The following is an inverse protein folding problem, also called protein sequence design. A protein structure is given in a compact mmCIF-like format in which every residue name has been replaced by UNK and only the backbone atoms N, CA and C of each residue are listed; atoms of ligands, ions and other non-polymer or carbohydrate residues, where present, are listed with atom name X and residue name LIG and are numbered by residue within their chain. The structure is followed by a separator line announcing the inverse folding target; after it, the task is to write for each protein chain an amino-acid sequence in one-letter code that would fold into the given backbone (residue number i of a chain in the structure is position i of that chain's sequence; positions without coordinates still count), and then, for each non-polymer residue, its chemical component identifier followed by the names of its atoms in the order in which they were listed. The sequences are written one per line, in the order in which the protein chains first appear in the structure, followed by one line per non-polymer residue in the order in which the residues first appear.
data_IF_915576250937
#
_entry.id   IF_915576250937
#
_cell.length_a   1.000
_cell.length_b   1.000
_cell.length_c   1.000
_cell.angle_alpha   90.00
_cell.angle_beta   90.00
_cell.angle_gamma   90.00
#
_symmetry.space_group_name_H-M   'P 1'
#
loop_
_entity.id
_entity.type
_entity.pdbx_description
1 polymer ?
#
# COMPACT_ATOMS: atom_id res chain seq x y z
N UNK A 1 23.83 6.67 -6.68
CA UNK A 1 22.69 6.30 -6.71
C UNK A 1 22.65 5.09 -6.04
N UNK A 2 22.53 4.27 -6.37
CA UNK A 2 22.99 2.58 -6.20
C UNK A 2 23.68 2.00 -4.84
N UNK A 3 24.69 2.63 -4.07
CA UNK A 3 25.00 2.96 -2.54
C UNK A 3 24.17 3.41 -1.41
N UNK A 4 23.17 4.71 -2.01
CA UNK A 4 22.00 5.32 -1.28
C UNK A 4 20.82 4.26 -1.07
N UNK A 5 20.40 3.47 -2.00
CA UNK A 5 19.49 2.86 -2.06
C UNK A 5 19.43 1.52 -1.36
N UNK A 6 20.66 0.86 -1.60
CA UNK A 6 21.66 -0.07 -0.77
C UNK A 6 21.89 0.16 0.83
N UNK A 7 22.07 1.32 1.15
CA UNK A 7 21.90 1.94 2.46
C UNK A 7 20.49 1.81 3.17
N UNK A 8 19.37 2.60 2.35
CA UNK A 8 18.13 2.63 2.52
C UNK A 8 17.31 1.06 2.86
N UNK A 9 17.57 -0.05 2.03
CA UNK A 9 17.20 -1.52 2.22
C UNK A 9 18.13 -2.19 3.39
N UNK A 10 19.42 -1.39 3.69
CA UNK A 10 19.66 -2.19 4.76
C UNK A 10 19.21 -1.81 5.68
N UNK A 11 19.08 -0.40 6.19
CA UNK A 11 18.00 0.29 7.38
C UNK A 11 16.69 -0.20 7.55
N UNK A 12 16.00 -0.64 6.45
CA UNK A 12 14.78 -1.52 6.49
C UNK A 12 15.08 -2.79 6.74
N UNK A 13 16.06 -3.35 6.72
CA UNK A 13 16.08 -4.92 7.55
C UNK A 13 16.57 -4.96 8.55
N UNK A 14 16.58 -3.70 9.32
CA UNK A 14 17.23 -4.06 10.61
C UNK A 14 16.33 -2.84 11.32
N UNK A 15 15.46 -1.84 10.96
CA UNK A 15 14.15 -1.52 11.22
C UNK A 15 13.25 -2.24 11.85
N UNK A 16 13.46 -2.24 13.39
CA UNK A 16 12.23 -2.87 14.78
C UNK A 16 10.86 -2.60 14.51
N UNK A 17 10.66 -1.62 13.60
CA UNK A 17 9.33 -1.36 13.76
C UNK A 17 8.69 -1.68 12.46
N UNK A 18 9.54 -2.08 10.96
CA UNK A 18 9.37 -2.94 10.24
C UNK A 18 9.12 -3.85 10.40
N UNK A 19 9.58 -5.18 11.41
CA UNK A 19 9.70 -6.10 11.67
C UNK A 19 8.20 -6.07 12.70
N UNK A 20 8.32 -4.92 13.59
CA UNK A 20 6.43 -5.00 14.48
C UNK A 20 5.79 -5.25 13.64
N UNK A 21 5.46 -4.10 12.43
CA UNK A 21 4.55 -4.26 11.20
C UNK A 21 4.26 -5.51 10.74
N UNK A 22 5.44 -6.47 9.90
CA UNK A 22 5.47 -7.85 9.84
C UNK A 22 4.77 -8.64 10.65
N UNK A 23 5.31 -8.45 11.66
CA UNK A 23 4.22 -9.85 12.82
C UNK A 23 2.85 -9.39 12.79
N UNK A 24 2.76 -8.19 12.96
CA UNK A 24 0.99 -7.68 13.45
C UNK A 24 0.48 -7.92 12.03
N UNK A 25 0.98 -7.74 10.93
CA UNK A 25 -0.08 -7.95 9.46
C UNK A 25 0.38 -9.37 9.18
N UNK A 26 1.00 -10.18 9.75
CA UNK A 26 1.16 -11.93 9.55
C UNK A 26 0.02 -12.42 10.30
N UNK A 27 0.19 -11.97 11.75
CA UNK A 27 -0.78 -12.55 12.87
C UNK A 27 -2.18 -11.80 12.26
N UNK A 28 -2.30 -10.75 12.07
CA UNK A 28 -3.80 -10.66 11.11
C UNK A 28 -4.31 -11.44 10.10
N UNK A 29 -3.45 -12.10 9.41
CA UNK A 29 -3.78 -12.63 8.20
C UNK A 29 -3.79 -14.06 8.27
N UNK A 30 -3.38 -14.46 9.65
CA UNK A 30 -4.06 -15.96 10.02
C UNK A 30 -5.70 -15.75 10.95
N UNK A 31 -5.34 -14.67 11.84
CA UNK A 31 -6.80 -14.38 12.56
C UNK A 31 -7.67 -14.50 11.90
N UNK A 32 -7.76 -13.51 10.93
CA UNK A 32 -8.62 -12.82 10.22
C UNK A 32 -9.87 -14.52 9.36
N UNK A 33 -9.17 -14.96 8.65
CA UNK A 33 -9.18 -16.58 8.21
C UNK A 33 -9.64 -17.35 8.83
N UNK A 34 -9.26 -17.64 9.87
CA UNK A 34 -9.37 -18.54 11.03
C UNK A 34 -11.06 -17.95 12.04
N UNK A 35 -11.13 -17.26 12.22
CA UNK A 35 -12.25 -16.98 12.87
C UNK A 35 -13.55 -16.55 12.24
N UNK A 36 -13.02 -16.11 10.84
CA UNK A 36 -13.93 -16.59 9.48
C UNK A 36 -14.60 -18.17 9.30
N UNK A 37 -13.43 -19.07 9.40
CA UNK A 37 -14.07 -20.01 9.14
C UNK A 37 -14.33 -20.75 10.45
N UNK A 38 -14.36 -20.02 11.51
CA UNK A 38 -15.02 -21.33 13.10
C UNK A 38 -16.74 -20.23 12.93
N UNK A 39 -16.86 -19.36 12.84
CA UNK A 39 -18.33 -18.33 12.45
C UNK A 39 -18.97 -19.62 11.34
N UNK A 40 -18.17 -19.99 10.50
CA UNK A 40 -19.09 -20.55 9.55
C UNK A 40 -19.37 -21.98 9.59
N UNK A 41 -18.55 -22.71 10.48
CA UNK A 41 -18.66 -23.61 10.78
C UNK A 41 -19.40 -23.83 11.76
N UNK A 42 -19.56 -22.93 12.74
CA UNK A 42 -20.56 -22.79 13.97
C UNK A 42 -21.76 -22.41 13.96
N UNK A 43 -21.91 -21.71 12.35
CA UNK A 43 -23.52 -20.90 12.25
C UNK A 43 -23.97 -22.08 10.69
N UNK A 44 -23.41 -23.38 10.48
CA UNK A 44 -23.62 -24.30 9.78
C UNK A 44 -23.51 -23.72 8.63
N UNK A 45 -22.63 -22.62 8.09
CA UNK A 45 -22.56 -21.85 6.97
C UNK A 45 -21.73 -23.05 5.55
N UNK A 46 -21.78 -22.47 4.44
CA UNK A 46 -20.45 -23.41 3.57
C UNK A 46 -18.79 -22.63 3.53
N UNK A 47 -17.90 -23.21 3.97
CA UNK A 47 -16.80 -22.63 4.18
C UNK A 47 -16.04 -22.29 3.04
N UNK A 48 -15.58 -21.54 3.07
CA UNK A 48 -14.71 -20.93 1.34
C UNK A 48 -13.97 -21.64 1.06
N UNK A 49 -13.64 -22.09 -0.16
CA UNK A 49 -12.17 -22.36 -0.48
C UNK A 49 -11.42 -21.35 -0.91
N UNK A 50 -10.12 -21.47 -0.58
CA UNK A 50 -9.26 -20.70 -0.85
C UNK A 50 -9.29 -19.62 -2.44
N UNK A 51 -9.51 -20.01 -3.71
CA UNK A 51 -10.15 -19.49 -4.78
C UNK A 51 -11.13 -18.27 -4.02
N UNK A 52 -12.48 -18.61 -3.46
CA UNK A 52 -12.93 -17.72 -3.49
C UNK A 52 -12.71 -17.24 -2.20
N UNK A 53 -12.27 -17.06 -1.24
CA UNK A 53 -11.82 -16.29 -0.34
C UNK A 53 -10.92 -15.34 -0.59
N UNK A 54 -9.88 -15.46 -1.79
CA UNK A 54 -8.97 -14.91 -2.83
C UNK A 54 -9.91 -13.24 -3.07
N UNK A 55 -11.01 -14.06 -3.58
CA UNK A 55 -12.13 -12.86 -4.81
C UNK A 55 -12.82 -12.24 -3.78
N UNK A 56 -13.34 -12.57 -2.87
CA UNK A 56 -14.09 -12.16 -1.50
C UNK A 56 -13.25 -10.76 -1.14
N UNK A 57 -12.16 -11.33 -0.47
CA UNK A 57 -11.26 -10.70 -0.09
C UNK A 57 -10.47 -9.65 -0.05
N UNK A 58 -9.58 -9.78 -0.87
CA UNK A 58 -8.92 -8.80 -1.77
C UNK A 58 -9.44 -7.56 -1.80
N UNK A 59 -10.37 -6.86 -1.39
CA UNK A 59 -11.07 -5.29 -1.19
C UNK A 59 -10.19 -5.09 0.38
N UNK A 60 -10.14 -6.43 1.11
CA UNK A 60 -9.91 -6.17 2.91
C UNK A 60 -8.33 -5.96 2.33
N UNK A 61 -7.26 -6.19 1.53
CA UNK A 61 -6.05 -5.66 1.55
C UNK A 61 -5.55 -4.68 1.59
N UNK A 62 -6.71 -3.23 0.68
CA UNK A 62 -6.37 -2.26 0.34
C UNK A 62 -6.54 -1.89 1.85
N UNK A 63 -6.98 -2.11 2.97
CA UNK A 63 -6.85 -1.73 4.50
C UNK A 63 -5.57 -1.43 4.94
N UNK A 64 -5.31 -2.54 4.44
CA UNK A 64 -4.04 -3.31 5.07
C UNK A 64 -2.52 -2.95 4.22
N UNK A 65 -3.09 -2.13 3.08
CA UNK A 65 -2.04 -1.10 2.44
C UNK A 65 -1.95 0.37 3.05
N UNK A 66 -3.14 0.79 3.35
CA UNK A 66 -3.03 1.98 3.87
C UNK A 66 -2.81 2.17 5.23
N UNK A 67 -3.26 1.17 6.27
CA UNK A 67 -2.51 1.17 7.42
C UNK A 67 -0.94 1.19 7.94
N UNK A 68 -0.82 -0.26 6.80
CA UNK A 68 0.61 -0.16 6.73
C UNK A 68 1.70 0.87 6.43
N UNK A 69 1.13 1.53 4.93
CA UNK A 69 2.02 2.92 4.02
C UNK A 69 1.93 3.71 5.48
N UNK A 70 0.92 4.00 6.05
CA UNK A 70 0.63 5.31 7.45
C UNK A 70 1.76 5.14 8.28
N UNK A 71 1.64 3.87 9.21
CA UNK A 71 2.68 3.44 9.78
C UNK A 71 4.08 3.32 9.60
N UNK A 72 4.21 2.67 8.78
CA UNK A 72 5.87 2.89 8.08
C UNK A 72 5.94 4.01 7.53
N UNK A 73 5.26 4.74 6.94
CA UNK A 73 5.90 6.23 7.01
C UNK A 73 6.12 7.27 7.75
N UNK A 74 5.73 6.80 8.65
CA UNK A 74 5.76 7.59 9.94
C UNK A 74 7.18 7.03 10.98
N UNK A 75 6.60 5.87 10.77
CA UNK A 75 8.30 5.16 11.81
C UNK A 75 9.27 4.68 10.92
N UNK A 76 9.60 4.93 9.57
CA UNK A 76 10.44 4.74 8.81
C UNK A 76 11.18 5.81 8.52
N UNK A 77 10.53 6.90 7.66
CA UNK A 77 10.92 7.95 7.04
C UNK A 77 11.03 9.37 7.86
N UNK A 78 9.34 9.73 8.92
CA UNK A 78 9.35 10.56 9.56
C UNK A 78 10.04 10.92 11.10
N UNK A 79 10.28 9.36 11.72
CA UNK A 79 11.17 9.14 12.26
C UNK A 79 12.85 10.14 12.16
N UNK A 80 13.17 10.00 11.28
CA UNK A 80 14.81 10.50 11.11
C UNK A 80 14.72 12.05 10.84
N UNK A 81 13.27 12.73 10.80
CA UNK A 81 13.92 14.04 11.13
C UNK A 81 13.43 14.43 12.38
N UNK A 82 12.64 13.72 13.52
CA UNK A 82 12.58 13.68 14.77
C UNK A 82 14.05 13.58 15.77
N UNK A 83 14.48 12.43 14.95
CA UNK A 83 16.21 11.96 15.23
C UNK A 83 17.55 13.04 15.20
N UNK A 84 17.03 13.69 14.21
CA UNK A 84 18.28 14.02 13.68
C UNK A 84 19.13 13.47 12.29
N UNK A 85 19.06 12.07 12.19
CA UNK A 85 19.27 11.44 11.35
C UNK A 85 19.18 12.63 9.69
N UNK A 86 18.17 12.76 9.91
CA UNK A 86 17.83 13.28 8.49
C UNK A 86 18.99 14.35 8.23
N UNK A 87 19.00 15.41 8.71
CA UNK A 87 20.20 16.22 9.00
C UNK A 87 21.27 15.87 8.95
N UNK A 88 21.73 14.73 9.44
CA UNK A 88 23.22 14.29 9.20
C UNK A 88 23.45 13.71 7.67
N UNK A 89 22.42 12.81 7.36
CA UNK A 89 22.67 12.45 5.93
C UNK A 89 22.04 13.63 4.61
N UNK A 90 21.87 14.71 4.79
CA UNK A 90 21.39 15.71 3.98
C UNK A 90 22.90 16.35 4.20
N UNK A 91 23.64 16.45 5.30
CA UNK A 91 24.73 17.43 5.12
C UNK A 91 25.70 16.50 4.69
N UNK A 92 25.85 15.63 4.39
CA UNK A 92 26.78 14.11 3.50
C UNK A 92 27.19 14.56 2.32
N UNK A 93 26.47 15.43 1.49
CA UNK A 93 27.04 16.47 0.32
C UNK A 93 26.60 15.66 -1.28
N UNK A 94 25.60 14.43 -0.32
CA UNK A 94 24.34 13.79 -1.34
C UNK A 94 23.84 14.66 -2.24
N UNK A 95 23.47 14.73 -3.25
CA UNK A 95 21.82 15.66 -3.98
C UNK A 95 20.54 15.32 -3.43
N UNK A 96 20.16 16.29 -2.98
CA UNK A 96 18.89 16.02 -1.92
C UNK A 96 17.67 15.29 -2.86
N UNK A 97 17.92 15.58 -3.89
CA UNK A 97 16.87 14.44 -4.71
C UNK A 97 17.07 13.42 -4.65
N UNK A 98 18.27 12.82 -5.01
CA UNK A 98 18.96 11.52 -4.67
C UNK A 98 18.53 10.90 -3.34
N UNK A 99 18.92 11.36 -2.29
CA UNK A 99 18.30 10.77 -0.86
C UNK A 99 16.80 11.03 -0.91
N UNK A 100 15.89 11.72 -1.17
CA UNK A 100 14.89 11.58 -1.38
C UNK A 100 14.41 10.41 -2.34
N UNK A 101 14.28 10.46 -3.81
CA UNK A 101 14.22 9.28 -4.48
C UNK A 101 14.96 7.71 -4.04
N UNK A 102 16.08 7.62 -3.16
CA UNK A 102 16.58 6.09 -2.75
C UNK A 102 15.58 6.07 -1.30
N UNK A 103 15.28 7.02 -0.45
CA UNK A 103 13.95 6.73 0.66
C UNK A 103 12.88 6.40 0.08
N UNK A 104 12.11 6.63 -0.85
CA UNK A 104 10.86 6.45 -1.59
C UNK A 104 11.52 4.98 -2.01
N UNK A 105 12.09 4.52 -2.68
CA UNK A 105 12.78 3.12 -2.94
C UNK A 105 12.27 2.20 -2.13
N UNK A 106 13.30 2.67 -1.14
CA UNK A 106 13.18 1.90 0.24
C UNK A 106 12.14 1.58 0.85
N UNK A 107 11.30 2.85 0.91
CA UNK A 107 9.88 2.53 1.27
C UNK A 107 8.62 1.93 0.98
N UNK A 108 8.94 2.23 -0.56
CA UNK A 108 8.18 1.54 -1.35
C UNK A 108 8.43 -0.20 -1.56
N UNK A 109 9.27 -0.50 -1.23
CA UNK A 109 10.12 -2.02 -1.12
C UNK A 109 9.52 -2.32 0.12
N UNK A 110 9.53 -1.65 1.29
CA UNK A 110 8.91 -2.28 2.84
C UNK A 110 7.56 -2.82 2.79
N UNK A 111 6.85 -1.34 1.75
CA UNK A 111 5.38 -1.08 1.84
C UNK A 111 5.21 -2.22 0.93
N UNK A 112 5.58 -2.47 -0.16
CA UNK A 112 5.64 -4.04 -1.08
C UNK A 112 5.82 -5.11 -0.35
N UNK A 113 6.33 -5.02 0.54
CA UNK A 113 6.96 -6.63 1.11
C UNK A 113 5.24 -6.84 2.51
N UNK A 114 5.08 -5.61 2.84
CA UNK A 114 4.01 -6.21 3.87
C UNK A 114 2.61 -6.36 3.28
N UNK A 115 2.59 -5.38 2.06
CA UNK A 115 1.61 -5.31 0.88
C UNK A 115 0.94 -6.96 0.94
N UNK A 116 1.94 -8.30 0.41
CA UNK A 116 1.75 -9.02 -0.20
C UNK A 116 1.58 -10.61 1.03
N UNK A 117 1.86 -9.90 2.15
CA UNK A 117 1.44 -10.98 3.62
C UNK A 117 0.10 -11.32 3.43
N UNK A 118 -0.79 -10.18 3.68
CA UNK A 118 -2.08 -10.68 3.60
C UNK A 118 -3.09 -11.43 2.94
N UNK A 119 -2.60 -11.38 1.74
CA UNK A 119 -3.34 -11.84 0.85
C UNK A 119 -2.21 -13.13 0.15
N UNK A 120 -1.30 -13.26 0.73
CA UNK A 120 -0.54 -14.91 0.67
C UNK A 120 -0.81 -15.65 1.79
N UNK A 121 -0.85 -14.97 2.88
CA UNK A 121 -1.11 -16.33 3.85
C UNK A 121 -2.08 -16.25 4.51
N UNK A 122 -3.22 -15.20 4.39
CA UNK A 122 -4.38 -15.52 3.76
C UNK A 122 -4.65 -17.04 3.23
N UNK A 123 -4.28 -17.15 2.10
CA UNK A 123 -4.65 -17.69 0.70
C UNK A 123 -4.20 -19.26 1.14
N UNK A 124 -2.95 -19.42 1.71
CA UNK A 124 -2.23 -20.22 2.16
C UNK A 124 -3.47 -21.09 3.20
N UNK A 125 -3.73 -20.26 4.72
CA UNK A 125 -4.43 -21.03 4.91
C UNK A 125 -5.99 -21.23 5.07
N UNK A 126 -6.38 -20.68 3.84
CA UNK A 126 -7.80 -20.61 3.89
C UNK A 126 -7.78 -22.54 3.04
N UNK A 127 -6.66 -22.97 1.79
CA UNK A 127 -6.56 -23.33 1.48
C UNK A 127 -5.92 -24.67 2.11
N UNK A 128 -5.36 -24.51 3.61
CA UNK A 128 -4.86 -25.76 4.04
C UNK A 128 -6.09 -26.20 4.60
N UNK A 129 -7.42 -25.11 5.33
CA UNK A 129 -8.43 -25.73 6.35
C UNK A 129 -9.45 -26.06 5.17
N UNK A 130 -10.04 -25.39 4.01
CA UNK A 130 -10.77 -25.67 2.90
C UNK A 130 -10.29 -26.37 1.34
N UNK A 131 -9.28 -26.02 1.47
CA UNK A 131 -8.69 -26.53 -0.07
C UNK A 131 -8.76 -25.33 -0.61
N UNK A 132 -7.79 -25.79 -1.97
CA UNK A 132 -8.16 -24.30 -3.06
C UNK A 132 -9.49 -24.07 -3.53
N UNK A 133 -9.73 -24.90 -3.85
CA UNK A 133 -11.28 -25.32 -4.70
C UNK A 133 -10.78 -24.89 -6.60
N UNK A 134 -11.82 -24.64 -6.97
CA UNK A 134 -12.02 -24.12 -8.44
C UNK A 134 -11.96 -22.60 -8.57
N UNK A 135 -11.49 -22.02 -9.48
CA UNK A 135 -11.47 -20.48 -9.85
C UNK A 135 -13.43 -20.98 -10.16
N UNK A 136 -13.69 -19.86 -9.83
CA UNK A 136 -15.53 -19.23 -10.28
C UNK A 136 -15.70 -19.45 -11.84
N UNK A 137 -16.41 -19.98 -12.42
CA UNK A 137 -16.61 -19.81 -14.04
C UNK A 137 -16.53 -18.24 -14.17
N UNK A 138 -15.68 -18.08 -14.95
CA UNK A 138 -15.27 -16.67 -15.71
C UNK A 138 -14.38 -15.93 -15.38
N UNK A 139 -13.55 -16.23 -14.05
CA UNK A 139 -12.35 -16.32 -13.57
C UNK A 139 -10.98 -16.47 -14.21
N UNK A 140 -10.51 -15.51 -14.91
CA UNK A 140 -9.26 -15.66 -15.93
C UNK A 140 -8.09 -16.79 -15.43
N UNK A 141 -7.39 -17.21 -16.03
CA UNK A 141 -6.49 -18.26 -15.05
C UNK A 141 -5.50 -17.38 -14.88
N UNK A 142 -4.88 -16.17 -15.45
CA UNK A 142 -4.26 -15.00 -14.59
C UNK A 142 -4.45 -14.19 -13.42
N UNK A 143 -6.08 -14.29 -12.83
CA UNK A 143 -6.42 -13.49 -11.87
C UNK A 143 -5.41 -13.71 -10.45
N UNK A 144 -4.72 -14.75 -10.16
CA UNK A 144 -3.83 -14.02 -8.94
C UNK A 144 -2.63 -13.20 -9.40
N UNK A 145 -1.86 -13.69 -10.09
CA UNK A 145 -0.46 -12.97 -10.97
C UNK A 145 -0.98 -11.96 -11.24
N UNK A 146 -1.75 -11.55 -11.49
CA UNK A 146 -2.41 -9.81 -11.79
C UNK A 146 -3.03 -9.33 -10.59
N UNK A 147 -3.40 -9.90 -9.79
CA UNK A 147 -4.02 -8.89 -8.19
C UNK A 147 -2.71 -9.13 -7.77
N UNK A 148 -1.95 -9.84 -7.54
CA UNK A 148 -0.49 -9.44 -6.80
C UNK A 148 0.30 -8.45 -7.51
N UNK A 149 0.53 -8.43 -8.79
CA UNK A 149 1.36 -7.62 -9.33
C UNK A 149 0.60 -6.30 -9.60
N UNK A 150 -0.48 -5.55 -9.51
CA UNK A 150 -1.07 -4.96 -9.26
C UNK A 150 -1.11 -4.39 -7.74
N UNK A 151 -1.83 -5.04 -6.82
CA UNK A 151 -1.14 -5.09 -5.67
C UNK A 151 0.29 -3.67 -5.34
N UNK A 152 0.93 -4.56 -5.72
CA UNK A 152 2.87 -4.24 -6.03
C UNK A 152 2.68 -3.07 -6.34
N UNK A 153 2.06 -2.68 -7.68
CA UNK A 153 1.80 -1.25 -8.34
C UNK A 153 0.88 -0.35 -7.32
N UNK A 154 -0.09 -0.67 -6.94
CA UNK A 154 -1.26 -0.04 -6.32
C UNK A 154 -0.41 0.34 -5.01
N UNK A 155 -0.06 -0.33 -4.22
CA UNK A 155 1.10 -0.24 -3.18
C UNK A 155 2.67 1.08 -3.61
N UNK A 156 3.19 0.86 -4.38
CA UNK A 156 4.19 1.55 -4.75
C UNK A 156 3.64 2.85 -4.85
N UNK A 157 2.31 3.38 -5.28
CA UNK A 157 1.60 4.70 -5.88
C UNK A 157 1.58 5.28 -4.44
N UNK A 158 0.57 4.41 -3.16
CA UNK A 158 0.52 4.56 -2.27
C UNK A 158 1.11 5.16 -1.25
N UNK A 159 2.40 4.04 -1.35
CA UNK A 159 3.66 4.95 -0.64
C UNK A 159 4.23 6.00 -0.94
N UNK A 160 3.93 6.59 -2.44
CA UNK A 160 4.74 7.98 -3.15
C UNK A 160 4.12 8.62 -2.61
N UNK A 161 2.91 8.66 -2.21
CA UNK A 161 1.92 9.74 -1.58
C UNK A 161 2.49 9.85 -0.21
N UNK A 162 2.58 8.60 0.65
CA UNK A 162 3.05 8.55 1.66
C UNK A 162 3.98 9.40 1.71
N UNK A 163 5.24 9.10 1.08
CA UNK A 163 6.75 9.37 1.19
C UNK A 163 6.54 11.20 0.88
N UNK A 164 5.16 11.59 0.05
CA UNK A 164 5.53 13.22 0.17
C UNK A 164 5.04 13.93 1.19
N UNK A 165 3.65 13.09 1.87
CA UNK A 165 3.63 13.69 3.17
C UNK A 165 4.40 13.72 4.32
N UNK A 166 5.46 12.88 4.34
CA UNK A 166 5.89 12.58 5.16
C UNK A 166 7.19 13.97 5.08
N UNK A 167 7.58 14.48 3.86
CA UNK A 167 8.03 15.60 3.36
C UNK A 167 7.69 16.68 4.08
N UNK A 168 6.40 16.54 3.88
CA UNK A 168 5.32 17.97 4.03
C UNK A 168 5.64 17.89 6.36
N UNK A 169 5.07 17.00 6.83
CA UNK A 169 5.18 17.07 8.38
C UNK A 169 5.93 16.87 9.26
N UNK A 170 7.29 15.92 8.80
CA UNK A 170 8.23 15.86 9.75
C UNK A 170 8.32 14.63 10.65
N UNK A 171 6.97 14.68 11.65
CA UNK A 171 6.50 14.44 12.93
C UNK A 171 6.65 13.12 12.64
N UNK A 172 6.89 11.64 12.98
CA UNK A 172 6.14 10.49 13.17
C UNK A 172 4.50 10.62 13.77
N UNK A 173 4.50 11.19 14.48
CA UNK A 173 3.10 11.33 15.39
C UNK A 173 1.94 11.83 14.02
N UNK A 174 2.03 13.05 13.81
CA UNK A 174 1.69 14.09 13.03
C UNK A 174 1.37 12.95 11.43
N UNK A 175 2.41 12.72 10.77
CA UNK A 175 2.37 11.96 9.44
C UNK A 175 1.33 10.36 9.75
N UNK A 176 1.69 9.64 10.89
CA UNK A 176 0.98 8.15 10.72
C UNK A 176 -0.60 9.12 11.00
N UNK A 177 -1.12 9.98 11.80
CA UNK A 177 -2.35 10.38 12.41
C UNK A 177 -3.21 11.32 11.03
N UNK A 178 -2.07 12.00 9.88
CA UNK A 178 -2.94 12.36 8.74
C UNK A 178 -2.91 11.64 7.93
N UNK A 179 -2.12 10.71 7.72
CA UNK A 179 -2.01 9.60 6.53
C UNK A 179 -3.06 8.40 7.01
N UNK A 180 -3.38 8.58 7.59
CA UNK A 180 -4.25 7.77 8.40
C UNK A 180 -5.88 7.78 7.81
N UNK A 181 -6.33 9.10 8.71
CA UNK A 181 -7.34 9.87 8.34
C UNK A 181 -7.31 10.55 6.51
N UNK A 182 -6.17 10.80 6.20
CA UNK A 182 -6.05 10.85 4.71
C UNK A 182 -7.05 9.41 4.00
N UNK A 183 -6.03 8.52 4.03
CA UNK A 183 -6.19 7.41 3.46
C UNK A 183 -7.71 6.36 3.76
N UNK A 184 -8.24 6.84 5.01
CA UNK A 184 -9.83 6.32 4.88
C UNK A 184 -10.78 7.08 4.39
N UNK A 185 -10.51 8.33 4.34
CA UNK A 185 -11.84 9.51 4.60
C UNK A 185 -11.63 10.02 2.71
N UNK A 186 -10.83 9.79 1.50
CA UNK A 186 -10.24 10.52 0.57
C UNK A 186 -11.35 9.82 -0.45
N UNK A 187 -11.77 8.19 0.02
CA UNK A 187 -12.58 7.73 -1.22
C UNK A 187 -13.94 8.65 -0.99
N UNK A 188 -14.29 8.59 0.34
CA UNK A 188 -15.41 8.96 0.94
C UNK A 188 -16.06 10.51 0.75
N UNK A 189 -14.61 11.27 0.23
CA UNK A 189 -14.84 13.06 -0.13
C UNK A 189 -14.66 13.47 -1.57
N UNK A 190 -14.34 12.39 -1.89
CA UNK A 190 -14.01 12.10 -3.91
C UNK A 190 -15.51 11.83 -4.35
N UNK A 191 -15.58 11.10 -3.89
CA UNK A 191 -16.84 10.23 -4.42
C UNK A 191 -18.26 11.08 -3.97
N UNK A 192 -18.35 11.89 -2.68
CA UNK A 192 -19.21 12.76 -2.60
C UNK A 192 -19.54 13.98 -2.93
N UNK A 193 -18.10 14.26 -2.84
CA UNK A 193 -17.53 15.44 -3.94
C UNK A 193 -18.12 15.39 -5.55
N UNK A 194 -17.58 14.26 -6.00
CA UNK A 194 -18.52 13.88 -7.47
C UNK A 194 -19.53 13.97 -7.39
N UNK A 195 -20.75 13.85 -6.75
CA UNK A 195 -21.81 13.84 -6.89
C UNK A 195 -22.40 15.90 -7.34
N UNK A 196 -21.76 15.90 -6.69
CA UNK A 196 -22.22 18.04 -6.46
C UNK A 196 -21.02 18.02 -7.84
N UNK A 197 -19.84 17.97 -8.47
CA UNK A 197 -19.03 18.44 -9.22
C UNK A 197 -18.56 17.46 -10.46
N UNK A 198 -18.94 17.46 -11.46
CA UNK A 198 -19.21 16.20 -12.43
C UNK A 198 -17.76 16.10 -12.67
N UNK A 199 -16.48 17.11 -12.82
CA UNK A 199 -15.30 17.03 -13.02
C UNK A 199 -14.42 16.02 -11.90
N UNK A 200 -14.69 16.73 -10.29
CA UNK A 200 -14.46 15.89 -9.61
C UNK A 200 -15.03 14.15 -9.59
N UNK A 201 -16.05 14.00 -10.32
CA UNK A 201 -16.43 12.29 -10.66
C UNK A 201 -15.26 11.74 -11.61
N UNK A 202 -14.83 12.59 -12.49
CA UNK A 202 -13.78 11.92 -13.56
C UNK A 202 -12.82 11.66 -12.72
N UNK A 203 -11.90 12.52 -11.70
CA UNK A 203 -10.69 12.71 -10.95
C UNK A 203 -10.73 11.09 -10.32
N UNK A 204 -12.35 11.12 -9.79
CA UNK A 204 -12.27 10.02 -8.70
C UNK A 204 -11.86 8.95 -9.53
N UNK A 205 -12.39 8.87 -10.52
CA UNK A 205 -13.01 7.22 -11.46
C UNK A 205 -11.57 7.20 -11.99
N UNK A 206 -10.61 8.11 -12.37
CA UNK A 206 -9.40 8.03 -12.75
C UNK A 206 -8.13 7.98 -11.70
N UNK A 207 -8.43 7.94 -10.31
CA UNK A 207 -7.58 7.75 -9.10
C UNK A 207 -7.27 6.32 -8.73
N UNK A 208 -5.89 6.35 -8.10
CA UNK A 208 -5.54 5.12 -7.54
C UNK A 208 -6.21 4.85 -6.40
N UNK A 209 -7.06 6.00 -5.58
CA UNK A 209 -7.90 5.62 -4.63
C UNK A 209 -9.13 4.62 -4.80
N UNK A 210 -10.07 4.93 -5.97
CA UNK A 210 -11.28 4.30 -6.55
C UNK A 210 -10.47 3.06 -7.26
N UNK A 211 -9.51 3.31 -8.08
CA UNK A 211 -9.42 1.85 -8.94
C UNK A 211 -8.68 0.69 -8.01
N UNK A 212 -7.89 1.05 -6.75
CA UNK A 212 -7.58 0.08 -5.74
C UNK A 212 -8.55 -0.94 -5.00
N UNK A 213 -9.54 -0.90 -5.24
CA UNK A 213 -11.03 -1.53 -5.21
C UNK A 213 -11.22 -2.26 -6.57
N UNK A 214 -10.81 -1.73 -7.66
CA UNK A 214 -11.24 -2.60 -8.80
C UNK A 214 -9.58 -3.93 -9.30
N UNK A 215 -9.17 -3.83 -8.87
CA UNK A 215 -7.94 -4.72 -8.65
C UNK A 215 -8.48 -6.16 -8.87
N UNK A 216 -9.21 -6.23 -7.50
CA UNK A 216 -10.07 -7.82 -7.13
C UNK A 216 -11.31 -8.17 -8.27
N UNK A 217 -11.68 -7.20 -9.25
CA UNK A 217 -12.41 -7.52 -10.12
C UNK A 217 -11.59 -8.94 -11.17
N UNK A 218 -12.98 -9.80 -11.13
CA UNK A 218 -12.48 -11.20 -11.70
C UNK A 218 -12.44 -11.28 -13.30
N UNK A 219 -13.28 -10.29 -13.78
CA UNK A 219 -13.16 -9.49 -15.31
C UNK A 219 -12.54 -8.48 -15.36
N UNK A 220 -12.01 -7.85 -16.12
CA UNK A 220 -11.73 -6.73 -16.42
C UNK A 220 -11.79 -6.30 -18.04
N UNK A 221 -12.36 -5.61 -17.96
CA UNK A 221 -12.81 -5.22 -19.60
C UNK A 221 -11.31 -4.18 -20.28
N UNK A 222 -11.23 -5.11 -21.70
CA UNK A 222 -9.72 -4.16 -21.91
C UNK A 222 -9.66 -2.83 -22.40
N UNK A 223 -11.11 -2.20 -22.06
CA UNK A 223 -10.94 -0.63 -21.81
C UNK A 223 -10.20 -0.04 -20.35
N UNK A 224 -10.49 -0.95 -19.36
CA UNK A 224 -10.18 -0.57 -17.92
C UNK A 224 -8.85 -0.96 -17.60
N UNK A 225 -7.92 -1.96 -18.42
CA UNK A 225 -6.59 -2.36 -18.14
C UNK A 225 -5.45 -1.36 -18.36
N UNK A 226 -5.90 -0.21 -18.91
CA UNK A 226 -4.97 0.56 -19.89
C UNK A 226 -5.09 1.72 -18.42
N UNK A 227 -5.94 1.67 -17.66
CA UNK A 227 -6.23 3.24 -16.77
C UNK A 227 -5.87 2.32 -15.26
N UNK A 228 -5.36 1.01 -15.15
CA UNK A 228 -5.64 0.38 -13.77
C UNK A 228 -3.85 0.32 -13.98
N UNK A 229 -3.00 0.37 -15.01
CA UNK A 229 -1.85 0.41 -14.83
C UNK A 229 -1.36 1.66 -15.12
N UNK A 230 -1.81 2.79 -15.77
CA UNK A 230 -0.96 4.05 -16.07
C UNK A 230 -1.45 4.99 -14.70
N UNK A 231 -2.70 4.91 -14.29
CA UNK A 231 -2.92 5.77 -13.34
C UNK A 231 -1.82 5.75 -12.01
N UNK A 232 -1.79 4.35 -11.57
CA UNK A 232 -0.36 4.37 -10.51
C UNK A 232 0.81 4.92 -11.03
N UNK A 233 1.06 4.26 -12.28
CA UNK A 233 2.50 4.49 -12.37
C UNK A 233 2.62 6.32 -12.76
N UNK A 234 1.54 6.77 -13.04
CA UNK A 234 1.29 8.44 -13.02
C UNK A 234 1.68 8.66 -11.73
N UNK A 235 0.86 8.10 -10.77
CA UNK A 235 0.61 8.86 -9.13
C UNK A 235 1.90 8.44 -8.62
N UNK A 236 3.00 7.59 -8.85
CA UNK A 236 4.32 7.65 -8.68
C UNK A 236 4.83 8.76 -9.30
N UNK A 237 5.27 8.62 -10.20
CA UNK A 237 5.97 9.81 -11.05
C UNK A 237 5.18 10.83 -10.53
N UNK A 238 4.38 11.32 -10.39
CA UNK A 238 3.90 12.83 -10.13
C UNK A 238 4.28 12.92 -7.92
N UNK A 239 3.71 12.17 -7.52
CA UNK A 239 3.98 12.49 -6.17
C UNK A 239 5.40 12.58 -5.77
N UNK A 240 6.44 11.86 -6.64
CA UNK A 240 7.97 11.20 -6.35
C UNK A 240 8.20 12.46 -6.51
N UNK A 241 8.14 13.74 -8.06
CA UNK A 241 8.63 14.24 -8.09
C UNK A 241 8.11 15.65 -7.55
N UNK A 242 7.14 15.70 -7.06
CA UNK A 242 6.48 16.40 -6.30
C UNK A 242 7.21 16.58 -4.76
N UNK A 243 7.74 15.54 -4.03
CA UNK A 243 8.05 15.05 -2.84
C UNK A 243 9.43 15.52 -3.18
N UNK A 244 10.43 15.22 -4.10
CA UNK A 244 11.62 16.00 -4.40
C UNK A 244 11.91 17.54 -4.31
N UNK A 245 10.56 17.57 -4.87
CA UNK A 245 10.44 18.95 -5.03
C UNK A 245 10.23 19.88 -3.43
N UNK A 246 9.21 19.38 -3.03
CA UNK A 246 9.21 19.44 -1.53
C UNK A 246 10.48 19.61 -0.54
N UNK A 247 11.39 18.46 -0.70
CA UNK A 247 12.33 18.18 -0.35
C UNK A 247 13.52 18.98 -0.19
N UNK A 248 13.42 19.43 -1.51
CA UNK A 248 14.80 20.24 -1.71
C UNK A 248 14.66 21.13 -1.14
N UNK A 249 13.41 21.96 -1.20
CA UNK A 249 13.30 23.16 -0.45
C UNK A 249 13.35 23.90 0.67
N UNK A 250 13.04 22.71 1.40
CA UNK A 250 12.93 22.21 3.11
C UNK A 250 13.70 22.42 3.74
N UNK A 251 13.68 23.20 4.74
CA UNK A 251 14.96 23.35 5.72
C UNK A 251 15.20 22.30 6.42
N UNK A 252 16.18 21.28 6.70
CA UNK A 252 16.20 20.26 8.16
C UNK A 252 17.03 21.08 8.78
N UNK A 253 15.90 21.08 9.59
CA UNK A 253 16.55 22.04 11.31
C UNK A 253 17.42 20.80 12.21
#
# INVERSE_FOLDING_TARGET
MYNLIRAELFKLRKDRSFHVLLLIIAALSVAYPLLYYIDNKSGGKPQFTGAEFLIKFVASNGYVIKFSIAALAGFFIASEYTTGVMKTVASSGNDRGRLYAAKLIGFSAGAMMISLIFPLVSLAEVSMLSGFGQLPEGVDAFFLPRVLGLTLLYTAAYAAIGALFTAVFTESGKTISFLMVFFLMINTILGGLGEYIPVLTTVYDYSVFKLLGDIGKTRIDGGDLPALLLVPLLTIVVSGLLGVLVFRKKEIK
#
